data_IF_391113798776
#
_entry.id   IF_391113798776
#
_cell.length_a   1.000
_cell.length_b   1.000
_cell.length_c   1.000
_cell.angle_alpha   90.00
_cell.angle_beta   90.00
_cell.angle_gamma   90.00
#
_symmetry.space_group_name_H-M   'P 1'
#
loop_
_entity.id
_entity.type
_entity.pdbx_description
1 polymer ?
#
# COMPACT_ATOMS: atom_id res chain seq x y z
N UNK A 1 48.49 37.27 -45.01
CA UNK A 1 47.90 36.56 -45.98
C UNK A 1 46.95 35.74 -45.78
N UNK A 2 46.04 36.29 -46.43
CA UNK A 2 44.90 35.68 -46.65
C UNK A 2 44.66 35.37 -48.07
N UNK A 3 44.23 34.33 -48.81
CA UNK A 3 42.78 34.91 -48.72
C UNK A 3 41.99 33.30 -48.83
N UNK A 4 41.03 32.49 -49.05
CA UNK A 4 39.27 33.35 -49.67
C UNK A 4 38.84 32.40 -49.82
N UNK A 5 37.14 33.08 -49.31
CA UNK A 5 35.86 32.60 -49.61
C UNK A 5 35.36 31.62 -50.49
N UNK A 6 34.77 30.37 -50.39
CA UNK A 6 34.01 29.93 -51.47
C UNK A 6 32.51 29.37 -50.82
N UNK A 7 31.43 30.48 -51.37
CA UNK A 7 30.09 30.14 -50.39
C UNK A 7 29.66 29.26 -51.91
N UNK A 8 28.28 28.12 -51.44
CA UNK A 8 27.59 27.97 -52.14
C UNK A 8 26.14 27.40 -50.86
N UNK A 9 25.18 28.51 -51.37
CA UNK A 9 23.86 28.37 -50.27
C UNK A 9 23.57 26.83 -51.03
N UNK A 10 22.55 26.12 -50.04
CA UNK A 10 21.14 26.01 -51.11
C UNK A 10 20.38 25.50 -49.72
N UNK A 11 19.26 26.69 -50.05
CA UNK A 11 17.81 26.74 -49.65
C UNK A 11 17.16 25.85 -50.13
N UNK A 12 16.57 25.02 -49.23
CA UNK A 12 15.08 24.04 -49.71
C UNK A 12 14.77 24.77 -48.95
N UNK A 13 12.95 25.20 -49.24
CA UNK A 13 11.89 25.86 -48.72
C UNK A 13 11.87 24.67 -48.38
N UNK A 14 10.79 24.39 -47.89
CA UNK A 14 10.08 23.61 -47.01
C UNK A 14 8.34 24.45 -46.98
N UNK A 15 7.39 24.32 -47.71
CA UNK A 15 6.04 24.80 -48.05
C UNK A 15 5.37 24.64 -46.57
N UNK A 16 4.61 25.54 -45.93
CA UNK A 16 3.99 25.80 -44.98
C UNK A 16 2.74 25.26 -45.29
N UNK A 17 1.74 24.20 -45.31
CA UNK A 17 0.71 23.86 -45.43
C UNK A 17 0.15 22.97 -44.27
N UNK A 18 -0.20 24.43 -43.26
CA UNK A 18 -1.07 24.21 -41.91
C UNK A 18 -2.52 23.99 -42.42
N UNK A 19 -2.60 22.50 -42.31
CA UNK A 19 -4.37 22.05 -42.29
C UNK A 19 -5.00 22.03 -40.66
N UNK A 20 -5.53 23.38 -40.66
CA UNK A 20 -6.48 23.57 -38.92
C UNK A 20 -7.41 22.66 -39.35
N UNK A 21 -7.50 21.51 -38.41
CA UNK A 21 -8.67 20.85 -38.60
C UNK A 21 -9.56 21.71 -37.52
N UNK A 22 -11.07 22.27 -37.99
CA UNK A 22 -11.83 22.84 -36.94
C UNK A 22 -12.89 21.46 -36.42
N UNK A 23 -12.32 22.28 -34.72
CA UNK A 23 -13.65 21.30 -33.96
C UNK A 23 -14.58 21.95 -34.06
N UNK A 24 -15.52 21.24 -35.09
CA UNK A 24 -17.45 21.32 -35.40
C UNK A 24 -17.67 20.31 -35.32
N UNK A 25 -18.53 19.89 -34.15
CA UNK A 25 -19.64 18.93 -34.23
C UNK A 25 -20.35 17.83 -35.03
N UNK A 26 -20.00 16.59 -34.53
CA UNK A 26 -20.49 15.36 -34.41
C UNK A 26 -21.62 15.08 -33.88
N UNK A 27 -22.89 15.59 -33.66
CA UNK A 27 -24.23 15.23 -33.04
C UNK A 27 -24.59 13.95 -34.00
N UNK A 28 -25.11 13.11 -34.08
CA UNK A 28 -25.45 11.85 -34.35
C UNK A 28 -26.56 12.21 -33.78
N UNK A 29 -27.11 12.31 -34.82
CA UNK A 29 -29.01 12.64 -34.64
C UNK A 29 -29.29 10.92 -34.89
N UNK A 30 -30.15 10.48 -33.83
CA UNK A 30 -30.77 9.11 -33.47
C UNK A 30 -32.34 9.79 -33.90
N UNK A 31 -32.38 9.54 -34.91
CA UNK A 31 -33.88 9.42 -35.76
C UNK A 31 -34.86 8.41 -34.81
N UNK A 32 -35.85 8.72 -34.51
CA UNK A 32 -37.17 8.69 -34.02
C UNK A 32 -38.06 8.09 -35.15
N UNK A 33 -38.14 6.67 -35.26
CA UNK A 33 -39.27 6.39 -35.91
C UNK A 33 -40.35 6.16 -35.35
N UNK A 34 -41.04 6.55 -35.35
CA UNK A 34 -42.57 5.64 -35.34
C UNK A 34 -43.37 5.19 -34.51
N UNK A 35 -44.33 6.46 -33.94
CA UNK A 35 -45.94 6.30 -33.51
C UNK A 35 -46.50 4.95 -33.88
N UNK A 36 -46.73 4.22 -32.88
CA UNK A 36 -47.73 3.25 -32.98
C UNK A 36 -48.80 3.55 -31.80
N UNK A 37 -50.54 4.08 -32.34
CA UNK A 37 -51.22 4.32 -31.56
C UNK A 37 -51.69 3.30 -30.22
N UNK A 38 -52.16 4.11 -29.20
CA UNK A 38 -52.96 3.05 -27.96
C UNK A 38 -54.32 2.61 -29.15
N UNK A 39 -54.46 1.74 -28.63
CA UNK A 39 -56.20 0.92 -28.35
C UNK A 39 -56.51 0.69 -26.75
N UNK A 40 -57.18 1.61 -26.68
CA UNK A 40 -58.34 1.22 -25.81
C UNK A 40 -58.77 0.41 -25.93
N UNK A 41 -59.06 -0.74 -24.99
CA UNK A 41 -60.07 -1.73 -25.37
C UNK A 41 -60.71 -1.44 -23.22
N UNK A 42 -62.08 -1.22 -23.73
CA UNK A 42 -62.96 -1.09 -22.12
C UNK A 42 -63.63 -2.33 -22.00
N UNK A 43 -63.65 -2.99 -20.67
CA UNK A 43 -64.76 -3.68 -19.88
C UNK A 43 -64.64 -5.40 -20.09
N UNK A 44 -64.40 -5.68 -18.87
CA UNK A 44 -64.73 -6.89 -18.31
C UNK A 44 -64.38 -7.33 -16.92
N UNK A 45 -65.65 -6.89 -15.80
CA UNK A 45 -65.64 -7.30 -14.46
C UNK A 45 -65.44 -8.82 -14.14
N UNK A 46 -65.15 -9.35 -13.01
CA UNK A 46 -65.55 -10.31 -12.56
C UNK A 46 -64.43 -11.29 -12.31
N UNK A 47 -64.46 -11.53 -10.74
CA UNK A 47 -63.90 -12.98 -10.09
C UNK A 47 -62.70 -13.14 -9.04
N UNK A 48 -63.00 -12.98 -8.17
CA UNK A 48 -62.44 -13.39 -6.86
C UNK A 48 -61.29 -14.39 -6.69
N UNK A 49 -59.58 -13.59 -6.12
CA UNK A 49 -59.19 -14.68 -5.86
C UNK A 49 -58.20 -14.33 -5.21
N UNK A 50 -57.97 -13.80 -3.68
CA UNK A 50 -57.10 -13.88 -2.74
C UNK A 50 -56.37 -14.98 -2.54
N UNK A 51 -54.99 -14.54 -3.74
CA UNK A 51 -53.79 -15.72 -3.43
C UNK A 51 -52.96 -14.78 -2.37
N UNK A 52 -53.35 -15.15 -1.43
CA UNK A 52 -51.83 -14.67 -0.15
C UNK A 52 -50.49 -15.05 -0.92
N UNK A 53 -49.99 -14.10 -1.40
CA UNK A 53 -48.19 -14.24 -1.69
C UNK A 53 -47.85 -14.26 -0.67
N UNK A 54 -47.19 -15.36 0.15
CA UNK A 54 -45.86 -15.69 0.76
C UNK A 54 -45.22 -14.14 0.32
N UNK A 55 -45.05 -13.33 0.78
CA UNK A 55 -43.79 -12.48 0.53
C UNK A 55 -42.89 -13.36 0.99
N UNK A 56 -41.67 -13.63 0.34
CA UNK A 56 -40.44 -14.02 0.56
C UNK A 56 -39.83 -12.73 1.31
N UNK A 57 -39.84 -12.94 2.73
CA UNK A 57 -39.13 -12.43 3.65
C UNK A 57 -37.72 -12.17 3.59
N UNK A 58 -37.12 -11.29 2.34
CA UNK A 58 -35.46 -11.39 2.24
C UNK A 58 -35.15 -11.39 3.83
N UNK A 59 -34.16 -11.82 3.72
CA UNK A 59 -32.97 -12.45 4.60
C UNK A 59 -32.46 -10.92 5.04
N UNK A 60 -32.99 -10.29 6.54
CA UNK A 60 -32.32 -9.82 6.93
C UNK A 60 -31.23 -9.81 6.75
N UNK A 61 -29.77 -9.28 6.43
CA UNK A 61 -28.66 -9.06 6.26
C UNK A 61 -28.32 -8.10 7.37
N UNK A 62 -28.26 -9.18 8.73
CA UNK A 62 -27.53 -8.75 9.69
C UNK A 62 -26.00 -8.51 9.41
N UNK A 63 -25.74 -7.30 9.51
CA UNK A 63 -24.08 -7.31 9.10
C UNK A 63 -23.46 -6.86 10.60
N UNK A 64 -22.49 -7.49 10.74
CA UNK A 64 -21.87 -7.57 12.17
C UNK A 64 -20.91 -7.06 12.23
N UNK A 65 -20.84 -6.28 12.85
CA UNK A 65 -20.00 -4.76 13.50
C UNK A 65 -19.35 -4.99 14.90
N UNK A 66 -17.83 -5.53 15.12
CA UNK A 66 -17.26 -5.45 16.42
C UNK A 66 -16.43 -4.45 15.94
N UNK A 67 -15.80 -3.38 15.67
CA UNK A 67 -15.41 -2.31 15.92
C UNK A 67 -15.24 -1.63 17.19
N UNK A 68 -14.58 -1.14 18.25
CA UNK A 68 -14.67 -0.18 19.16
C UNK A 68 -14.86 1.20 18.52
N UNK A 69 -14.45 2.01 17.48
CA UNK A 69 -14.70 3.08 17.33
C UNK A 69 -14.31 3.60 15.71
N UNK A 70 -15.16 4.13 15.25
CA UNK A 70 -14.85 4.65 13.67
C UNK A 70 -14.45 6.32 13.70
N UNK A 71 -14.34 6.32 12.38
CA UNK A 71 -13.49 7.53 12.21
C UNK A 71 -14.62 7.72 10.21
N UNK A 72 -15.18 8.66 10.36
CA UNK A 72 -16.21 8.77 8.74
C UNK A 72 -15.95 9.61 7.97
N UNK A 73 -14.49 10.43 8.45
CA UNK A 73 -14.42 11.78 7.65
C UNK A 73 -13.99 11.96 6.63
N UNK A 74 -12.82 10.95 5.54
CA UNK A 74 -13.17 10.62 4.75
C UNK A 74 -14.18 10.62 3.89
N UNK A 75 -14.03 10.84 2.20
CA UNK A 75 -15.36 10.83 1.18
C UNK A 75 -15.16 10.00 0.72
N UNK A 76 -14.22 9.22 0.45
CA UNK A 76 -13.52 8.14 -0.65
C UNK A 76 -12.86 7.23 0.19
N UNK A 77 -12.37 6.32 -0.65
CA UNK A 77 -11.36 4.98 0.08
C UNK A 77 -9.89 5.98 0.63
N UNK A 78 -9.84 4.86 1.75
CA UNK A 78 -8.85 4.84 2.13
C UNK A 78 -7.13 4.38 2.40
N UNK A 79 -6.43 4.60 1.49
CA UNK A 79 -5.46 4.55 1.04
C UNK A 79 -4.40 3.63 2.10
N UNK A 80 -4.29 4.67 3.29
CA UNK A 80 -3.39 4.66 4.30
C UNK A 80 -3.47 4.67 6.05
N UNK A 81 -2.86 4.00 6.66
CA UNK A 81 -3.44 4.09 8.08
C UNK A 81 -2.33 3.91 8.60
N UNK A 82 -1.86 4.53 9.68
CA UNK A 82 -0.01 4.39 10.67
C UNK A 82 -1.33 4.92 11.74
N UNK A 83 -0.07 4.49 12.83
CA UNK A 83 -0.75 4.39 14.46
C UNK A 83 0.59 4.96 14.90
N UNK A 84 0.76 6.21 15.77
CA UNK A 84 1.70 6.83 16.35
C UNK A 84 2.28 5.67 17.45
N UNK A 85 3.58 5.60 17.46
CA UNK A 85 4.18 4.59 18.08
C UNK A 85 4.06 4.55 19.70
N UNK A 86 3.47 5.37 20.43
CA UNK A 86 3.20 5.51 21.97
C UNK A 86 2.30 5.89 22.47
N UNK A 87 1.30 7.15 21.57
CA UNK A 87 0.23 7.70 21.75
C UNK A 87 -1.05 6.89 20.84
N UNK A 88 -2.66 7.40 21.84
CA UNK A 88 -3.44 6.25 20.99
C UNK A 88 -3.95 7.50 20.23
N UNK A 89 -3.40 7.99 18.66
CA UNK A 89 -3.95 8.96 17.67
C UNK A 89 -3.19 7.61 16.70
N UNK A 90 -3.97 8.15 15.51
CA UNK A 90 -3.81 7.05 14.37
C UNK A 90 -3.89 8.40 13.13
N UNK A 91 -3.21 8.13 12.23
CA UNK A 91 -3.42 9.02 10.73
C UNK A 91 -4.07 8.48 9.40
N UNK A 92 -4.68 8.71 8.72
CA UNK A 92 -5.12 8.17 7.64
C UNK A 92 -5.30 9.20 6.49
N UNK A 93 -4.88 8.85 5.14
CA UNK A 93 -4.91 9.02 3.99
C UNK A 93 -5.60 8.52 2.95
N UNK A 94 -6.38 9.25 1.97
CA UNK A 94 -7.23 8.66 0.90
C UNK A 94 -7.10 9.62 -0.29
N UNK A 95 -7.90 8.73 -1.43
CA UNK A 95 -8.13 9.56 -2.59
C UNK A 95 -9.14 10.52 -2.54
N UNK A 96 -9.48 11.06 -1.37
CA UNK A 96 -10.35 12.70 -1.25
C UNK A 96 -9.10 13.73 -1.36
N UNK A 97 -7.81 13.47 -1.44
CA UNK A 97 -6.41 14.48 -1.70
C UNK A 97 -6.14 14.70 -0.12
N UNK A 98 -6.87 14.10 0.83
CA UNK A 98 -6.85 14.25 2.23
C UNK A 98 -6.00 13.74 3.21
N UNK A 99 -5.43 13.74 4.41
CA UNK A 99 -5.10 13.14 5.04
C UNK A 99 -6.05 14.26 6.45
N UNK A 100 -5.65 12.61 7.92
CA UNK A 100 -6.17 13.02 9.16
C UNK A 100 -4.97 12.29 10.30
N UNK A 101 -4.97 13.02 10.94
CA UNK A 101 -4.92 12.71 12.12
C UNK A 101 -5.35 12.97 13.00
N UNK A 102 -6.09 11.63 14.21
CA UNK A 102 -7.24 11.65 14.79
C UNK A 102 -6.93 10.55 15.84
N UNK A 103 -7.66 10.97 17.08
CA UNK A 103 -7.83 10.16 18.44
C UNK A 103 -8.89 8.65 18.15
N UNK A 104 -7.83 7.43 18.12
CA UNK A 104 -8.44 6.16 17.90
C UNK A 104 -9.42 5.93 19.31
N UNK A 105 -9.15 6.45 20.08
CA UNK A 105 -9.94 6.23 21.46
C UNK A 105 -11.56 6.73 21.62
N UNK A 106 -11.22 8.19 21.06
CA UNK A 106 -12.28 8.91 21.13
C UNK A 106 -12.91 8.88 19.44
N UNK A 107 -12.61 8.79 18.40
CA UNK A 107 -12.90 9.42 17.36
C UNK A 107 -12.63 10.45 16.66
N UNK A 108 -12.43 11.79 17.44
CA UNK A 108 -12.06 13.16 17.31
C UNK A 108 -10.94 13.20 16.36
N UNK A 109 -11.47 13.78 15.39
CA UNK A 109 -10.48 14.84 14.89
C UNK A 109 -9.52 15.64 15.24
N UNK A 110 -8.23 15.52 15.15
CA UNK A 110 -7.35 16.43 15.66
C UNK A 110 -6.81 17.29 14.89
N UNK A 111 -6.01 17.36 13.45
CA UNK A 111 -6.03 17.54 12.19
C UNK A 111 -6.29 17.29 10.98
N UNK A 112 -6.61 18.44 10.28
CA UNK A 112 -6.69 17.94 8.32
C UNK A 112 -5.25 18.56 8.35
N UNK A 113 -4.98 17.14 7.21
CA UNK A 113 -3.43 17.44 6.56
C UNK A 113 -4.02 17.56 5.43
N UNK A 114 -3.78 18.71 4.75
CA UNK A 114 -4.24 19.24 3.42
C UNK A 114 -2.96 19.88 2.89
N UNK A 115 -3.43 19.77 1.29
CA UNK A 115 -2.65 20.49 0.22
C UNK A 115 -2.09 19.67 -0.75
N UNK A 116 -1.84 18.33 -0.99
CA UNK A 116 -2.44 17.49 -1.82
C UNK A 116 -3.45 17.72 -2.54
N UNK A 117 -2.97 17.52 -4.03
CA UNK A 117 -3.72 18.03 -5.66
C UNK A 117 -4.04 16.91 -6.13
N UNK A 118 -4.18 15.14 -4.95
CA UNK A 118 -4.65 14.23 -5.98
C UNK A 118 -4.31 13.16 -4.81
N UNK A 119 -4.60 11.70 -5.02
CA UNK A 119 -4.65 10.78 -3.65
C UNK A 119 -3.54 10.66 -2.64
N UNK A 120 -3.68 10.62 -1.65
CA UNK A 120 -2.61 10.07 -0.79
C UNK A 120 -2.45 8.87 -0.28
N UNK A 121 -0.86 8.26 -0.85
CA UNK A 121 -1.21 6.87 -1.17
C UNK A 121 -0.51 6.59 0.00
N UNK A 122 0.53 7.29 0.47
CA UNK A 122 1.09 6.66 1.70
C UNK A 122 0.99 7.68 2.76
N UNK A 123 1.50 7.50 4.26
CA UNK A 123 0.98 7.83 5.39
C UNK A 123 1.90 7.14 6.50
N UNK A 124 3.02 8.22 7.08
CA UNK A 124 3.59 6.99 8.34
C UNK A 124 4.06 8.63 9.34
N UNK A 125 4.24 7.95 10.69
CA UNK A 125 4.72 8.69 11.85
C UNK A 125 6.32 8.26 11.89
N UNK A 126 7.22 9.40 11.97
CA UNK A 126 8.24 8.95 12.38
C UNK A 126 8.64 8.02 13.46
N UNK A 127 9.92 7.19 13.76
CA UNK A 127 10.08 6.42 14.69
C UNK A 127 10.02 6.83 16.54
N UNK A 128 10.01 8.36 16.65
CA UNK A 128 10.33 9.17 18.00
C UNK A 128 8.78 9.69 17.81
N UNK A 129 7.88 9.61 16.98
CA UNK A 129 6.28 10.13 16.60
C UNK A 129 6.05 11.69 17.05
N UNK A 130 7.33 12.21 16.75
CA UNK A 130 7.47 13.68 16.38
C UNK A 130 7.17 14.57 15.21
N UNK A 131 7.55 13.49 13.68
CA UNK A 131 6.75 13.93 12.57
C UNK A 131 6.17 13.06 12.05
N UNK A 132 5.06 13.42 11.46
CA UNK A 132 4.46 12.46 10.68
C UNK A 132 4.58 12.78 8.68
N UNK A 133 4.55 12.38 7.70
CA UNK A 133 4.97 12.03 6.69
C UNK A 133 3.81 11.84 5.56
N UNK A 134 3.14 12.61 4.58
CA UNK A 134 2.10 11.89 3.41
C UNK A 134 2.90 12.03 2.62
N UNK A 135 2.63 11.20 1.33
CA UNK A 135 3.19 11.32 -0.08
C UNK A 135 1.73 10.70 -0.83
N UNK A 136 1.48 11.72 -1.77
CA UNK A 136 0.94 11.86 -3.10
C UNK A 136 1.19 11.32 -4.31
N UNK A 137 0.00 11.01 -4.99
CA UNK A 137 -0.02 10.91 -6.58
C UNK A 137 0.69 12.49 -6.83
N UNK A 138 0.42 13.30 -6.60
CA UNK A 138 0.68 14.67 -6.74
C UNK A 138 2.44 15.16 -7.20
N UNK A 139 3.09 14.15 -6.90
CA UNK A 139 4.57 13.63 -6.71
C UNK A 139 5.49 14.37 -5.50
N UNK A 140 4.64 14.87 -4.33
CA UNK A 140 4.85 15.07 -3.46
C UNK A 140 4.58 15.21 -2.07
N UNK A 141 5.71 15.18 -1.25
CA UNK A 141 5.81 14.44 0.34
C UNK A 141 5.56 15.83 1.32
N UNK A 142 4.89 15.79 1.77
CA UNK A 142 4.42 16.69 2.66
C UNK A 142 4.76 16.22 4.12
N UNK A 143 5.42 17.30 5.44
CA UNK A 143 5.40 17.05 6.70
C UNK A 143 5.43 17.87 7.38
N UNK A 144 4.67 17.27 8.76
CA UNK A 144 4.04 17.72 9.83
C UNK A 144 5.02 17.62 11.17
N UNK A 145 4.89 18.48 11.95
CA UNK A 145 5.75 18.44 13.38
C UNK A 145 4.91 18.82 14.44
N UNK A 146 4.83 17.60 15.35
CA UNK A 146 4.22 17.74 16.51
C UNK A 146 4.45 19.15 17.07
N UNK A 147 3.93 20.36 17.74
CA UNK A 147 4.38 21.17 18.79
C UNK A 147 3.80 20.37 19.96
N UNK A 148 4.08 21.20 21.21
CA UNK A 148 3.82 21.51 22.57
C UNK A 148 4.67 19.71 22.76
N UNK A 149 4.94 19.69 24.05
CA UNK A 149 5.10 18.48 24.59
C UNK A 149 4.59 17.62 25.35
N UNK A 150 3.14 17.94 26.17
CA UNK A 150 2.56 17.60 26.85
C UNK A 150 0.94 16.82 26.22
N UNK A 151 0.69 16.89 25.13
CA UNK A 151 -0.06 16.56 24.35
C UNK A 151 -0.11 16.45 23.06
N UNK A 152 -0.81 15.67 21.92
CA UNK A 152 -0.47 15.12 20.40
C UNK A 152 -1.69 15.96 20.02
N UNK A 153 -2.32 16.97 20.55
CA UNK A 153 -3.18 17.62 20.08
C UNK A 153 -3.10 18.96 18.69
N UNK A 154 -1.89 19.27 19.06
CA UNK A 154 -1.12 20.52 18.23
C UNK A 154 0.33 19.81 17.07
N UNK A 155 -0.30 20.03 16.15
CA UNK A 155 0.62 19.26 14.88
C UNK A 155 0.88 20.86 13.86
N UNK A 156 1.48 21.30 12.95
CA UNK A 156 1.97 22.33 12.52
C UNK A 156 2.98 21.86 11.03
N UNK A 157 2.35 22.52 9.87
CA UNK A 157 2.79 21.86 8.55
C UNK A 157 4.35 22.37 8.43
N UNK A 158 4.92 21.18 8.28
CA UNK A 158 6.98 21.82 8.95
C UNK A 158 7.64 22.30 7.15
N UNK A 159 7.16 21.19 6.05
CA UNK A 159 7.81 21.23 5.02
C UNK A 159 7.39 20.28 3.70
N UNK A 160 7.36 21.08 2.14
CA UNK A 160 7.11 19.82 1.48
C UNK A 160 8.06 19.70 0.90
N UNK A 161 8.13 18.77 0.44
CA UNK A 161 9.55 18.16 0.33
C UNK A 161 9.18 17.49 -1.35
N UNK A 162 9.88 17.77 -2.59
CA UNK A 162 9.80 17.33 -4.42
C UNK A 162 10.18 15.68 -3.81
N UNK A 163 9.30 14.89 -4.64
CA UNK A 163 9.88 13.72 -4.53
C UNK A 163 9.94 13.26 -5.85
N UNK A 164 9.63 11.95 -6.29
CA UNK A 164 9.06 10.99 -7.82
C UNK A 164 8.11 11.82 -8.52
N UNK A 165 7.60 11.51 -9.54
CA UNK A 165 6.72 12.29 -10.13
C UNK A 165 5.44 11.70 -9.33
N UNK A 166 5.33 10.49 -9.23
CA UNK A 166 4.32 9.79 -8.60
C UNK A 166 4.59 9.08 -7.08
N UNK A 167 4.08 9.70 -5.54
CA UNK A 167 4.69 9.36 -4.63
C UNK A 167 3.36 7.68 -4.29
N UNK A 168 4.38 6.58 -4.34
CA UNK A 168 3.50 5.57 -4.49
C UNK A 168 4.11 4.60 -3.23
N UNK A 169 4.85 4.73 -2.25
CA UNK A 169 5.35 4.83 -0.98
C UNK A 169 5.83 5.52 -0.09
N UNK A 170 6.02 5.54 1.37
CA UNK A 170 6.95 6.39 2.16
C UNK A 170 7.31 5.41 2.76
N UNK A 171 8.81 5.70 3.58
CA UNK A 171 9.20 4.58 4.54
C UNK A 171 10.45 5.48 5.77
N UNK A 172 9.75 5.57 6.61
CA UNK A 172 10.66 6.06 7.78
C UNK A 172 11.90 5.68 8.27
N UNK A 173 12.83 6.09 8.45
CA UNK A 173 14.03 5.05 9.01
C UNK A 173 13.57 5.14 10.31
N UNK A 174 14.22 3.30 10.86
CA UNK A 174 13.61 2.99 11.98
C UNK A 174 14.12 3.16 13.45
N UNK A 175 14.94 4.40 13.46
CA UNK A 175 16.11 4.76 14.53
C UNK A 175 16.41 6.61 14.13
N UNK A 176 15.80 6.96 13.01
CA UNK A 176 15.97 8.38 12.60
C UNK A 176 15.00 9.53 12.09
N UNK A 177 15.06 10.87 11.95
CA UNK A 177 14.31 11.10 11.34
C UNK A 177 14.90 11.53 9.87
N UNK A 178 15.06 10.12 9.12
CA UNK A 178 15.01 10.20 7.91
C UNK A 178 13.82 9.85 7.13
N UNK A 179 13.69 10.33 5.86
CA UNK A 179 12.55 9.75 5.31
C UNK A 179 13.03 8.99 3.79
N UNK A 180 12.40 8.16 3.04
CA UNK A 180 12.50 7.38 2.49
C UNK A 180 11.05 7.45 1.52
N UNK A 181 11.49 7.93 -0.10
CA UNK A 181 10.10 7.52 -0.68
C UNK A 181 10.08 7.21 -2.29
N UNK A 182 9.44 6.04 -2.94
CA UNK A 182 9.79 5.56 -4.23
C UNK A 182 8.79 6.49 -4.95
N UNK A 183 8.58 5.91 -6.42
CA UNK A 183 7.57 6.17 -7.24
C UNK A 183 7.26 5.92 -8.66
N UNK A 184 6.60 6.46 -9.28
CA UNK A 184 6.20 5.92 -10.68
C UNK A 184 7.33 6.02 -11.58
N UNK A 185 8.07 6.91 -11.29
CA UNK A 185 9.59 7.06 -12.32
C UNK A 185 10.56 6.72 -12.61
N UNK A 186 10.56 5.33 -11.27
CA UNK A 186 11.87 4.73 -11.43
C UNK A 186 12.93 5.32 -10.29
N UNK A 187 12.59 6.54 -9.98
CA UNK A 187 13.59 7.01 -8.65
C UNK A 187 12.92 7.37 -7.05
N UNK A 188 14.20 6.70 -6.19
CA UNK A 188 13.65 6.37 -4.99
C UNK A 188 14.39 8.14 -4.26
N UNK A 189 13.82 8.42 -3.55
CA UNK A 189 14.82 9.75 -2.87
C UNK A 189 14.49 9.73 -1.01
N UNK A 190 15.84 10.30 -0.96
CA UNK A 190 15.96 10.36 0.90
C UNK A 190 16.11 11.74 1.23
N UNK A 191 15.41 12.06 2.18
CA UNK A 191 15.62 13.22 2.39
C UNK A 191 16.08 13.01 4.25
N UNK A 192 16.85 13.78 4.62
CA UNK A 192 16.57 14.23 6.10
C UNK A 192 15.67 15.50 6.82
N UNK A 193 15.41 15.42 7.77
CA UNK A 193 14.06 15.75 8.59
C UNK A 193 14.61 16.08 9.80
N UNK A 194 14.32 17.65 10.51
CA UNK A 194 13.41 18.60 10.01
C UNK A 194 14.13 19.40 9.03
N UNK A 195 15.32 19.44 8.68
CA UNK A 195 15.59 20.55 7.84
C UNK A 195 14.95 20.01 6.23
N UNK A 196 14.59 19.25 5.44
CA UNK A 196 13.95 18.67 4.49
C UNK A 196 15.09 18.47 3.00
N UNK A 197 16.49 18.57 4.04
CA UNK A 197 17.60 18.46 2.61
C UNK A 197 17.73 17.14 1.98
N UNK A 198 17.59 16.96 0.77
CA UNK A 198 17.92 15.81 0.06
C UNK A 198 19.43 15.29 0.25
N UNK A 199 19.12 14.02 1.07
CA UNK A 199 20.74 13.24 1.32
C UNK A 199 21.18 12.80 -0.22
N UNK A 200 19.92 11.97 -1.16
CA UNK A 200 20.56 11.11 -2.06
C UNK A 200 19.18 10.96 -2.89
N UNK A 201 19.32 10.91 -4.18
CA UNK A 201 18.71 10.05 -5.00
C UNK A 201 18.93 8.69 -5.81
N UNK A 202 18.43 7.86 -5.54
CA UNK A 202 18.63 6.58 -6.22
C UNK A 202 18.12 6.57 -7.44
N UNK A 203 18.61 6.64 -8.48
CA UNK A 203 18.23 6.11 -9.84
C UNK A 203 19.10 4.87 -10.44
N UNK A 204 18.31 4.36 -10.92
CA UNK A 204 18.64 3.22 -11.55
C UNK A 204 18.05 1.66 -11.97
N UNK A 205 16.37 2.12 -11.51
CA UNK A 205 15.42 1.17 -11.89
C UNK A 205 14.96 1.80 -13.12
N UNK A 206 14.16 0.87 -14.07
CA UNK A 206 13.46 0.92 -15.36
C UNK A 206 12.39 0.99 -15.28
N UNK A 207 11.67 0.94 -14.50
CA UNK A 207 10.21 1.33 -14.36
C UNK A 207 9.44 1.26 -13.23
N UNK A 208 8.30 2.05 -12.31
CA UNK A 208 8.07 2.43 -11.84
C UNK A 208 8.53 1.50 -10.09
N UNK A 209 8.99 2.01 -9.29
CA UNK A 209 9.41 1.10 -8.13
C UNK A 209 8.08 0.97 -7.13
N UNK A 210 7.79 -0.26 -6.70
CA UNK A 210 6.74 -0.74 -6.46
C UNK A 210 6.99 -0.64 -5.16
N UNK A 211 7.62 -1.08 -4.62
CA UNK A 211 8.13 -1.29 -3.44
C UNK A 211 9.91 -1.08 -2.55
N UNK A 212 9.78 -0.30 -1.31
CA UNK A 212 11.36 -0.41 -0.80
C UNK A 212 11.26 -0.05 1.25
N UNK A 213 11.89 -0.52 1.36
CA UNK A 213 12.17 -0.10 3.05
C UNK A 213 13.70 -0.32 3.37
N UNK A 214 13.74 0.39 4.38
CA UNK A 214 15.45 0.02 5.32
C UNK A 214 15.35 -1.06 5.83
N UNK A 215 16.87 -1.52 5.51
CA UNK A 215 16.95 -2.90 6.39
C UNK A 215 16.39 -2.21 8.22
N UNK A 216 16.61 -3.06 8.99
CA UNK A 216 15.89 -3.42 10.39
C UNK A 216 17.09 -2.47 11.03
N UNK A 217 18.36 -2.67 10.68
CA UNK A 217 19.41 -1.92 11.33
C UNK A 217 19.67 -0.83 10.88
N UNK A 218 18.88 0.22 10.18
CA UNK A 218 19.30 1.06 9.33
C UNK A 218 19.89 1.24 8.35
N UNK A 219 21.11 0.96 8.31
CA UNK A 219 22.22 0.56 7.42
C UNK A 219 22.03 0.84 6.12
N UNK A 220 21.29 0.04 5.60
CA UNK A 220 20.70 -0.32 4.09
C UNK A 220 19.52 0.17 3.82
N UNK A 221 19.63 0.21 2.70
CA UNK A 221 17.81 0.09 1.99
C UNK A 221 18.14 -0.84 0.64
N UNK A 222 16.48 -1.06 0.47
CA UNK A 222 16.24 -2.45 -0.08
C UNK A 222 15.10 -1.76 -1.02
N UNK A 223 14.78 -1.85 -2.50
CA UNK A 223 13.82 -1.64 -3.88
C UNK A 223 13.67 -2.36 -4.61
N UNK A 224 12.59 -2.63 -4.78
CA UNK A 224 12.31 -3.28 -6.47
C UNK A 224 11.05 -2.42 -6.95
N UNK A 225 11.08 -2.66 -8.12
CA UNK A 225 10.73 -2.51 -9.38
C UNK A 225 9.54 -3.32 -9.94
N UNK A 226 8.60 -2.69 -11.55
CA UNK A 226 7.84 -3.16 -11.46
C UNK A 226 8.03 -4.63 -13.08
N UNK A 227 9.92 -3.86 -13.47
CA UNK A 227 10.25 -4.86 -14.24
C UNK A 227 10.85 -6.44 -13.84
N UNK A 228 11.05 -6.50 -12.64
CA UNK A 228 11.00 -7.58 -11.47
C UNK A 228 13.14 -7.35 -10.76
N UNK A 229 13.05 -6.20 -10.94
CA UNK A 229 14.31 -5.55 -10.56
C UNK A 229 14.42 -5.59 -8.98
N UNK A 230 15.52 -6.27 -8.30
CA UNK A 230 15.53 -5.96 -6.73
C UNK A 230 16.95 -5.07 -6.68
N UNK A 231 17.15 -4.06 -5.85
CA UNK A 231 18.00 -3.46 -5.85
C UNK A 231 18.77 -3.26 -4.08
N UNK A 232 19.68 -3.35 -3.57
CA UNK A 232 20.39 -2.87 -2.45
C UNK A 232 21.42 -1.84 -2.85
N UNK A 233 21.10 -0.77 -1.73
CA UNK A 233 22.48 0.57 -1.48
C UNK A 233 22.46 0.42 0.07
N UNK A 234 23.57 1.38 -0.10
CA UNK A 234 24.17 2.03 0.72
C UNK A 234 23.59 3.37 0.92
N UNK A 235 23.34 3.80 1.78
CA UNK A 235 22.54 5.54 1.49
C UNK A 235 23.45 6.07 1.14
N UNK A 236 24.84 5.99 1.39
CA UNK A 236 26.00 7.26 1.13
C UNK A 236 26.31 6.70 -0.41
N UNK A 237 26.10 6.30 -0.98
CA UNK A 237 26.03 5.94 -2.93
C UNK A 237 25.51 5.76 -3.60
N UNK A 238 25.66 6.34 -4.48
CA UNK A 238 24.35 6.65 -5.60
C UNK A 238 24.01 5.20 -5.82
N UNK A 239 25.15 4.45 -6.34
CA UNK A 239 25.23 3.19 -6.87
C UNK A 239 24.58 1.74 -5.85
N UNK A 240 24.14 0.53 -6.63
CA UNK A 240 23.52 -0.22 -5.90
C UNK A 240 24.95 -1.40 -5.47
N UNK A 241 24.74 -1.86 -4.44
CA UNK A 241 26.06 -2.76 -3.83
C UNK A 241 25.76 -4.30 -4.37
N UNK A 242 24.43 -4.47 -4.99
CA UNK A 242 24.28 -5.34 -5.45
C UNK A 242 22.95 -4.95 -6.57
N UNK A 243 22.35 -5.85 -7.78
CA UNK A 243 21.47 -5.65 -8.69
C UNK A 243 20.74 -7.44 -8.93
N UNK A 244 19.87 -7.62 -9.07
CA UNK A 244 19.15 -8.85 -9.20
C UNK A 244 18.11 -8.05 -9.77
N UNK A 245 17.86 -9.49 -11.25
CA UNK A 245 17.10 -8.90 -12.17
C UNK A 245 16.76 -10.27 -12.59
N UNK A 246 15.58 -10.51 -13.69
CA UNK A 246 15.08 -11.55 -14.29
C UNK A 246 16.06 -12.70 -15.09
N UNK A 247 17.32 -11.60 -15.30
CA UNK A 247 18.42 -12.28 -16.44
C UNK A 247 19.34 -13.15 -15.64
N UNK A 248 18.78 -13.28 -14.23
CA UNK A 248 19.55 -14.44 -13.34
C UNK A 248 17.65 -15.10 -13.50
N UNK A 249 17.38 -16.31 -14.02
CA UNK A 249 16.50 -17.67 -13.91
C UNK A 249 15.85 -18.15 -12.70
N UNK A 250 17.33 -17.54 -11.45
CA UNK A 250 17.10 -18.32 -10.04
C UNK A 250 16.10 -16.93 -9.76
N UNK A 251 16.09 -15.99 -9.82
CA UNK A 251 15.50 -14.31 -9.64
C UNK A 251 14.33 -14.05 -10.55
N UNK A 252 13.90 -14.62 -11.52
CA UNK A 252 13.18 -14.38 -11.73
C UNK A 252 11.49 -14.98 -11.79
N UNK A 253 10.92 -13.10 -11.56
CA UNK A 253 9.50 -13.10 -10.99
C UNK A 253 9.02 -12.30 -11.52
N UNK A 254 8.96 -11.54 -12.95
CA UNK A 254 8.01 -10.60 -12.95
C UNK A 254 7.95 -9.33 -12.35
N UNK A 255 7.19 -8.82 -12.33
CA UNK A 255 6.38 -7.37 -11.57
C UNK A 255 7.43 -7.87 -10.21
N UNK A 256 7.44 -7.22 -9.53
CA UNK A 256 7.48 -7.56 -7.92
C UNK A 256 6.59 -6.24 -6.97
N UNK A 257 5.78 -6.94 -6.70
CA UNK A 257 4.80 -6.19 -5.94
C UNK A 257 5.01 -6.28 -3.92
N UNK A 258 5.86 -7.11 -3.56
CA UNK A 258 6.11 -6.85 -2.16
C UNK A 258 8.25 -7.36 -1.94
N UNK A 259 8.20 -7.23 -0.60
CA UNK A 259 8.92 -7.27 -0.19
C UNK A 259 9.14 -7.10 1.51
N UNK A 260 10.27 -7.68 1.98
CA UNK A 260 10.43 -7.52 3.66
C UNK A 260 12.06 -8.06 4.11
N UNK A 261 12.39 -7.13 5.01
CA UNK A 261 13.46 -7.77 5.29
C UNK A 261 13.74 -8.52 6.98
N UNK A 262 14.62 -9.43 7.35
CA UNK A 262 13.98 -10.57 8.39
C UNK A 262 14.94 -8.85 8.97
N UNK A 263 14.32 -9.37 10.71
CA UNK A 263 15.12 -8.56 11.76
C UNK A 263 16.43 -8.89 12.21
N UNK A 264 17.06 -9.38 11.29
CA UNK A 264 18.55 -9.82 11.50
C UNK A 264 19.17 -8.49 10.41
N UNK A 265 18.75 -8.30 9.44
CA UNK A 265 19.43 -7.84 8.18
C UNK A 265 19.88 -8.63 7.62
N UNK A 266 19.80 -9.62 7.22
CA UNK A 266 20.51 -11.17 6.32
C UNK A 266 19.71 -11.52 5.54
N UNK A 267 18.63 -11.74 5.25
CA UNK A 267 17.68 -11.76 4.59
C UNK A 267 16.53 -11.08 3.69
N UNK A 268 16.15 -11.14 2.34
CA UNK A 268 14.88 -10.55 2.23
C UNK A 268 14.32 -11.81 1.64
N UNK A 269 12.91 -11.29 1.64
CA UNK A 269 12.29 -12.33 1.26
C UNK A 269 10.95 -11.41 -0.23
N UNK A 270 10.60 -12.05 -1.26
CA UNK A 270 10.59 -10.53 -2.12
C UNK A 270 9.31 -11.70 -2.69
N UNK A 271 8.27 -11.34 -3.54
CA UNK A 271 7.28 -11.56 -3.84
C UNK A 271 6.78 -10.75 -5.19
N UNK A 272 6.48 -11.64 -6.14
CA UNK A 272 6.12 -11.06 -7.67
C UNK A 272 4.60 -11.47 -7.78
N UNK A 273 4.15 -10.68 -9.23
CA UNK A 273 2.75 -10.28 -9.15
C UNK A 273 2.12 -11.86 -9.87
N UNK A 274 2.83 -12.44 -10.04
CA UNK A 274 2.85 -13.99 -10.30
C UNK A 274 2.67 -15.57 -9.43
N UNK A 275 2.56 -14.64 -8.16
CA UNK A 275 2.89 -16.05 -6.65
C UNK A 275 3.98 -16.37 -6.71
N UNK A 276 5.29 -16.13 -7.25
CA UNK A 276 6.57 -16.28 -7.46
C UNK A 276 7.36 -15.43 -5.75
N UNK A 277 7.82 -16.23 -5.36
CA UNK A 277 8.35 -15.85 -4.11
C UNK A 277 9.86 -16.27 -4.22
N UNK A 278 11.20 -14.96 -3.57
CA UNK A 278 12.17 -15.71 -3.56
C UNK A 278 12.65 -15.02 -2.38
N UNK A 279 14.38 -16.00 -1.99
CA UNK A 279 14.59 -15.78 -0.63
C UNK A 279 16.05 -15.16 -1.32
N UNK A 280 16.46 -14.32 -0.53
CA UNK A 280 17.69 -13.72 -0.91
C UNK A 280 18.22 -13.47 0.25
N UNK A 281 19.99 -13.75 0.37
CA UNK A 281 21.19 -13.50 0.88
C UNK A 281 21.33 -11.69 0.84
N UNK A 282 21.16 -10.71 1.96
CA UNK A 282 21.77 -9.23 1.57
C UNK A 282 23.01 -9.52 1.65
N UNK A 283 23.97 -10.03 2.58
CA UNK A 283 25.02 -10.50 2.56
C UNK A 283 26.13 -10.30 1.21
N UNK A 284 25.35 -11.37 0.16
CA UNK A 284 25.64 -11.72 -1.10
C UNK A 284 25.28 -11.74 -2.50
N UNK A 285 24.15 -10.77 -1.93
CA UNK A 285 23.50 -10.55 -3.36
C UNK A 285 23.32 -11.97 -4.14
N UNK A 286 22.74 -13.03 -3.41
CA UNK A 286 22.38 -14.33 -3.96
C UNK A 286 21.19 -14.97 -3.77
N UNK A 287 20.12 -15.06 -4.76
CA UNK A 287 19.15 -16.29 -4.30
C UNK A 287 19.58 -17.23 -3.69
N UNK A 288 18.98 -17.25 -2.11
CA UNK A 288 19.31 -18.79 -1.18
C UNK A 288 18.25 -19.81 -1.11
N UNK A 289 16.89 -19.41 -1.72
CA UNK A 289 15.90 -19.72 -1.79
C UNK A 289 14.60 -19.78 -2.70
N UNK A 290 14.02 -20.34 -2.67
CA UNK A 290 12.58 -20.39 -3.20
C UNK A 290 11.16 -20.45 -2.60
N UNK A 291 9.85 -19.80 -2.46
CA UNK A 291 8.86 -20.56 -1.87
C UNK A 291 7.87 -21.12 -2.61
N UNK A 292 7.01 -21.92 -2.65
CA UNK A 292 5.97 -22.59 -3.64
C UNK A 292 4.93 -22.23 -3.15
N UNK A 293 3.97 -21.92 -3.11
CA UNK A 293 2.50 -22.31 -2.28
C UNK A 293 1.31 -21.21 -3.02
N UNK A 294 1.43 -20.19 -3.05
CA UNK A 294 0.41 -19.55 -3.60
C UNK A 294 0.36 -20.17 -5.12
N UNK A 295 -1.07 -19.69 -5.35
CA UNK A 295 -1.68 -20.06 -7.15
C UNK A 295 -0.41 -18.59 -7.94
N UNK A 296 -0.09 -19.86 -9.34
CA UNK A 296 -0.07 -18.94 -10.14
C UNK A 296 -0.80 -17.95 -10.72
N UNK A 297 -0.01 -16.45 -11.07
CA UNK A 297 -0.63 -15.39 -11.52
C UNK A 297 -1.78 -14.84 -10.39
N UNK A 298 -1.41 -15.30 -9.49
CA UNK A 298 -2.17 -14.30 -8.27
C UNK A 298 -0.94 -13.59 -7.03
N UNK A 299 -0.73 -12.62 -7.34
CA UNK A 299 0.04 -11.58 -7.00
C UNK A 299 0.37 -11.47 -5.23
N UNK A 300 1.51 -11.26 -5.04
CA UNK A 300 1.76 -11.29 -3.49
C UNK A 300 1.78 -10.12 -3.03
N UNK A 301 0.84 -9.55 -2.27
CA UNK A 301 0.53 -8.42 -1.89
C UNK A 301 1.25 -8.13 -0.67
N UNK A 302 1.29 -8.93 0.58
CA UNK A 302 1.98 -8.56 1.53
C UNK A 302 2.60 -9.48 2.22
N UNK A 303 4.67 -9.38 2.70
CA UNK A 303 5.30 -9.99 3.08
C UNK A 303 5.39 -9.66 5.08
N UNK A 304 5.32 -10.38 5.98
CA UNK A 304 5.83 -9.86 7.07
C UNK A 304 6.76 -11.25 8.17
N UNK A 305 7.63 -10.46 8.71
CA UNK A 305 8.26 -11.66 9.50
C UNK A 305 7.80 -11.92 11.09
N UNK A 306 7.80 -12.70 11.33
CA UNK A 306 7.13 -13.20 12.75
C UNK A 306 8.60 -13.98 13.87
N UNK A 307 8.19 -13.51 14.81
CA UNK A 307 9.14 -14.12 15.72
C UNK A 307 8.42 -15.42 16.78
N UNK A 308 8.29 -16.16 16.60
CA UNK A 308 7.49 -17.58 17.33
C UNK A 308 8.49 -17.72 18.90
N UNK A 309 9.69 -17.50 18.55
CA UNK A 309 10.49 -17.65 19.83
C UNK A 309 9.94 -16.92 21.05
N UNK A 310 9.70 -15.40 20.91
CA UNK A 310 9.19 -14.39 21.69
C UNK A 310 10.39 -14.17 22.70
N UNK A 311 11.52 -13.87 22.38
CA UNK A 311 12.97 -13.51 22.93
C UNK A 311 13.94 -13.06 22.18
N UNK A 312 13.39 -12.33 20.94
CA UNK A 312 14.85 -11.72 19.96
C UNK A 312 15.83 -12.66 19.91
N UNK A 313 15.35 -13.88 19.68
CA UNK A 313 16.47 -15.14 19.18
C UNK A 313 16.49 -14.89 18.20
N UNK A 314 17.04 -13.70 17.19
CA UNK A 314 17.33 -14.14 15.90
C UNK A 314 18.29 -15.44 15.81
N UNK A 315 16.87 -16.68 15.63
CA UNK A 315 17.78 -18.07 14.93
C UNK A 315 18.32 -17.80 13.73
N UNK A 316 18.92 -18.09 12.72
CA UNK A 316 19.49 -17.91 11.78
C UNK A 316 18.51 -18.29 10.41
N UNK A 317 17.26 -18.61 10.84
CA UNK A 317 16.44 -19.20 10.17
C UNK A 317 14.90 -18.41 11.13
N UNK A 318 14.54 -17.06 10.03
CA UNK A 318 13.61 -16.78 10.65
C UNK A 318 11.98 -17.37 9.55
N UNK A 319 11.01 -17.26 10.13
CA UNK A 319 9.30 -17.64 10.19
C UNK A 319 8.91 -16.35 9.70
N UNK A 320 8.87 -16.38 8.13
CA UNK A 320 8.10 -15.03 6.92
C UNK A 320 6.40 -15.93 7.12
N UNK A 321 6.09 -14.96 7.00
CA UNK A 321 4.09 -14.95 6.25
C UNK A 321 3.78 -14.11 5.15
N UNK A 322 3.78 -14.80 4.00
CA UNK A 322 3.00 -14.24 2.92
C UNK A 322 1.64 -14.08 2.55
N UNK A 323 1.20 -12.83 1.64
CA UNK A 323 -0.42 -13.04 1.70
C UNK A 323 -0.53 -12.71 -0.04
N UNK A 324 -1.43 -13.13 -0.35
CA UNK A 324 -1.72 -13.07 -1.79
C UNK A 324 -2.84 -12.47 -2.52
N UNK A 325 -3.66 -12.55 -3.62
CA UNK A 325 -4.64 -12.08 -4.10
C UNK A 325 -5.38 -13.27 -3.96
N UNK A 326 -4.65 -14.59 -4.24
CA UNK A 326 -5.48 -15.92 -4.15
C UNK A 326 -6.36 -16.00 -2.33
N UNK A 327 -6.27 -14.97 -1.73
CA UNK A 327 -7.32 -15.20 -0.62
C UNK A 327 -6.47 -16.13 0.24
N UNK A 328 -4.85 -16.65 0.28
CA UNK A 328 -4.18 -17.56 0.97
C UNK A 328 -3.31 -16.36 1.68
N UNK A 329 -3.08 -16.54 3.31
CA UNK A 329 -1.82 -16.28 4.12
C UNK A 329 -0.47 -17.51 4.09
N UNK A 330 -0.31 -17.76 4.10
CA UNK A 330 1.65 -18.91 4.14
C UNK A 330 2.37 -18.40 5.31
N UNK A 331 2.47 -19.37 5.46
CA UNK A 331 3.52 -19.36 7.24
C UNK A 331 4.94 -20.14 6.51
N UNK A 332 6.01 -19.72 6.40
CA UNK A 332 7.17 -20.74 6.09
C UNK A 332 8.12 -20.57 6.87
N UNK A 333 8.87 -21.65 7.43
CA UNK A 333 9.86 -21.54 7.44
C UNK A 333 11.49 -21.84 6.73
N UNK A 334 12.12 -20.61 6.55
CA UNK A 334 13.14 -20.13 6.11
C UNK A 334 14.20 -20.94 5.94
N UNK A 335 14.28 -21.83 7.16
CA UNK A 335 15.82 -22.82 7.67
C UNK A 335 15.72 -23.97 6.88
N UNK A 336 14.12 -24.08 6.57
CA UNK A 336 13.88 -25.21 5.38
C UNK A 336 13.07 -25.28 4.18
N UNK A 337 13.03 -24.07 4.20
CA UNK A 337 11.88 -23.22 2.61
C UNK A 337 11.05 -24.29 2.84
N UNK A 338 10.43 -24.31 3.66
CA UNK A 338 9.20 -25.41 3.45
C UNK A 338 7.41 -24.50 3.98
N UNK A 339 6.54 -24.60 3.76
CA UNK A 339 5.53 -24.17 4.11
C UNK A 339 4.92 -25.13 5.48
N UNK A 340 4.79 -24.47 6.83
CA UNK A 340 4.41 -24.70 7.99
C UNK A 340 2.65 -24.97 7.82
N UNK A 341 1.69 -23.41 7.66
CA UNK A 341 0.39 -23.52 7.38
C UNK A 341 0.12 -22.75 6.57
N UNK A 342 -1.20 -22.71 6.08
CA UNK A 342 -1.89 -22.06 5.45
C UNK A 342 -2.59 -21.59 6.46
N UNK A 343 -3.74 -19.79 6.01
CA UNK A 343 -4.44 -19.11 6.50
C UNK A 343 -4.87 -18.76 5.33
N UNK A 344 -6.43 -18.95 5.58
CA UNK A 344 -7.52 -18.69 4.26
C UNK A 344 -8.23 -17.11 4.63
N UNK A 345 -9.17 -16.26 3.99
CA UNK A 345 -9.58 -15.20 3.59
C UNK A 345 -10.61 -15.74 2.54
N UNK A 346 -11.97 -14.87 2.07
CA UNK A 346 -12.82 -15.24 1.34
C UNK A 346 -12.43 -14.76 0.31
N UNK A 347 -11.70 -13.57 -0.16
CA UNK A 347 -10.88 -12.77 -1.31
C UNK A 347 -9.55 -12.23 -0.65
N UNK A 348 -9.07 -11.45 -1.67
CA UNK A 348 -7.81 -11.27 -1.95
C UNK A 348 -7.47 -10.45 -0.14
N UNK A 349 -5.49 -11.16 0.12
CA UNK A 349 -5.66 -10.30 1.08
C UNK A 349 -4.56 -9.12 1.24
N UNK A 350 -4.90 -7.99 1.31
CA UNK A 350 -4.37 -6.69 1.47
C UNK A 350 -3.07 -6.04 2.06
N UNK A 351 -3.03 -6.86 3.29
CA UNK A 351 -2.05 -6.35 4.11
C UNK A 351 -1.96 -7.64 5.21
N UNK A 352 -0.67 -7.45 5.84
CA UNK A 352 -0.44 -8.23 7.12
C UNK A 352 0.68 -7.44 7.95
N UNK A 353 0.12 -7.22 9.02
CA UNK A 353 0.70 -7.35 10.48
C UNK A 353 1.22 -7.92 10.97
N UNK A 354 2.56 -8.08 12.17
CA UNK A 354 3.22 -8.46 13.04
C UNK A 354 3.22 -7.75 14.33
N UNK A 355 2.29 -8.65 15.38
CA UNK A 355 2.66 -8.31 16.73
C UNK A 355 3.94 -8.09 16.85
N UNK A 356 4.26 -6.75 17.56
CA UNK A 356 4.92 -6.29 18.90
C UNK A 356 5.25 -7.62 19.56
N UNK A 357 6.77 -7.61 20.68
CA UNK A 357 6.61 -8.45 21.69
C UNK A 357 5.50 -7.49 22.63
N UNK A 358 4.97 -8.83 23.42
CA UNK A 358 5.30 -10.22 23.61
C UNK A 358 4.56 -10.70 23.36
N UNK A 359 3.54 -10.12 21.73
CA UNK A 359 2.62 -10.97 21.37
C UNK A 359 3.41 -11.38 19.92
N UNK A 360 4.51 -11.10 19.86
CA UNK A 360 5.28 -11.33 18.33
C UNK A 360 4.72 -12.54 17.43
N UNK A 361 3.88 -13.63 17.98
CA UNK A 361 3.92 -14.76 17.25
C UNK A 361 1.83 -14.53 16.58
N UNK A 362 1.49 -13.58 17.21
CA UNK A 362 0.12 -13.18 16.78
C UNK A 362 0.64 -12.19 15.06
N UNK A 363 -0.27 -12.34 14.07
CA UNK A 363 -0.29 -11.72 13.12
C UNK A 363 -2.03 -11.27 13.19
N UNK A 364 -1.89 -10.33 12.00
CA UNK A 364 -3.24 -10.02 11.19
C UNK A 364 -3.04 -9.72 10.05
N UNK A 365 -4.43 -10.34 9.11
CA UNK A 365 -4.55 -9.81 7.64
C UNK A 365 -5.72 -9.15 7.46
N UNK A 366 -5.67 -8.38 6.66
CA UNK A 366 -6.80 -7.24 6.00
C UNK A 366 -6.64 -8.05 5.29
N UNK A 367 -8.48 -7.87 4.38
CA UNK A 367 -8.59 -8.41 3.33
C UNK A 367 -9.64 -7.74 2.64
N UNK A 368 -9.88 -7.86 0.85
CA UNK A 368 -11.35 -7.53 0.62
C UNK A 368 -12.31 -8.12 0.33
N UNK A 369 -12.38 -9.44 1.31
CA UNK A 369 -13.94 -10.13 1.94
C UNK A 369 -14.01 -8.90 2.93
N UNK A 370 -13.66 -8.11 3.59
CA UNK A 370 -14.35 -6.69 4.21
C UNK A 370 -13.74 -7.02 5.74
N UNK A 371 -13.25 -8.07 5.82
CA UNK A 371 -12.84 -8.14 7.07
C UNK A 371 -11.37 -8.70 7.75
N UNK A 372 -10.94 -8.41 8.50
CA UNK A 372 -9.81 -8.78 9.16
C UNK A 372 -9.47 -10.06 9.53
N UNK A 373 -8.55 -10.47 10.08
CA UNK A 373 -8.34 -12.14 10.97
C UNK A 373 -7.02 -11.85 11.89
N UNK A 374 -7.35 -12.43 12.93
CA UNK A 374 -5.80 -12.10 13.75
C UNK A 374 -5.90 -13.80 14.00
N UNK A 375 -4.30 -14.07 13.56
CA UNK A 375 -4.16 -15.54 13.73
C UNK A 375 -2.84 -16.20 15.22
N UNK A 376 -2.69 -16.82 15.32
CA UNK A 376 -1.64 -18.11 15.76
C UNK A 376 -0.90 -18.17 14.68
N UNK A 377 0.47 -17.94 14.52
CA UNK A 377 1.18 -17.70 13.33
C UNK A 377 2.23 -19.44 13.51
N UNK A 378 2.20 -19.59 14.53
CA UNK A 378 2.78 -20.92 15.75
C UNK A 378 2.20 -22.36 15.22
N UNK A 379 0.60 -22.35 14.88
CA UNK A 379 -0.37 -23.02 14.70
C UNK A 379 -1.09 -22.87 13.38
N UNK A 380 -1.31 -21.86 12.64
CA UNK A 380 -1.99 -21.29 11.85
C UNK A 380 -3.59 -21.00 11.98
N UNK A 381 -3.69 -20.83 13.39
CA UNK A 381 -5.08 -21.16 13.90
C UNK A 381 -5.94 -19.58 13.52
N UNK A 382 -7.00 -19.55 13.37
CA UNK A 382 -8.17 -18.33 13.54
C UNK A 382 -8.07 -18.02 14.99
N UNK A 383 -7.50 -17.16 15.45
CA UNK A 383 -7.71 -16.46 17.13
C UNK A 383 -8.93 -15.78 17.38
N UNK A 384 -9.13 -14.59 16.06
CA UNK A 384 -10.63 -13.33 16.18
C UNK A 384 -10.88 -12.96 14.63
N UNK A 385 -11.82 -12.82 14.28
CA UNK A 385 -12.37 -12.43 13.11
C UNK A 385 -13.02 -10.91 13.19
N UNK A 386 -12.68 -9.91 12.63
CA UNK A 386 -13.10 -8.61 12.74
C UNK A 386 -13.88 -7.76 11.62
N UNK A 387 -15.00 -7.42 12.14
CA UNK A 387 -16.10 -7.19 10.96
C UNK A 387 -16.65 -5.80 11.04
N UNK A 388 -16.89 -5.07 9.99
CA UNK A 388 -17.30 -3.77 10.35
C UNK A 388 -17.34 -2.93 9.08
N UNK A 389 -16.66 -3.05 8.43
CA UNK A 389 -16.14 -2.95 6.92
C UNK A 389 -17.18 -2.86 5.65
N UNK A 390 -17.87 -2.00 5.08
CA UNK A 390 -18.64 -2.32 4.17
C UNK A 390 -18.26 -2.63 2.83
N UNK A 391 -16.97 -1.82 2.34
CA UNK A 391 -16.03 -1.84 1.33
C UNK A 391 -14.78 -3.07 1.96
N UNK A 392 -13.68 -3.24 0.61
CA UNK A 392 -12.47 -4.17 0.75
C UNK A 392 -11.77 -3.78 1.80
N UNK A 393 -10.90 -4.02 2.56
CA UNK A 393 -9.76 -3.21 3.51
C UNK A 393 -8.39 -2.76 3.20
N UNK A 394 -8.59 -1.57 2.85
CA UNK A 394 -6.93 -1.39 1.87
C UNK A 394 -5.86 -1.36 3.07
N UNK A 395 -5.86 -1.15 3.77
CA UNK A 395 -4.85 -0.26 4.82
C UNK A 395 -5.01 -1.12 6.26
N UNK A 396 -4.14 -1.44 6.99
CA UNK A 396 -4.32 -1.53 8.44
C UNK A 396 -2.95 -0.97 8.94
N UNK A 397 -3.25 -0.69 10.56
CA UNK A 397 -2.20 -0.62 11.41
C UNK A 397 -2.37 -0.75 12.52
N UNK A 398 -0.88 -1.64 13.51
CA UNK A 398 -1.31 -1.88 14.94
C UNK A 398 -0.86 -1.10 15.97
N UNK A 399 -1.61 -0.50 16.90
CA UNK A 399 -1.83 0.70 17.73
C UNK A 399 -1.29 0.35 18.89
N UNK A 400 -1.23 1.19 20.10
CA UNK A 400 -0.84 0.70 21.44
C UNK A 400 0.21 -0.65 21.77
N UNK A 401 1.11 -0.84 20.93
CA UNK A 401 1.55 -1.90 21.15
C UNK A 401 0.76 -3.34 20.35
N UNK A 402 0.15 -3.18 19.91
CA UNK A 402 -0.45 -3.80 19.43
C UNK A 402 -1.78 -4.39 20.30
N UNK A 403 -2.51 -4.09 20.92
CA UNK A 403 -3.75 -3.49 21.32
C UNK A 403 -5.04 -3.67 20.99
N UNK A 404 -5.04 -2.54 19.74
CA UNK A 404 -5.58 -2.05 18.76
C UNK A 404 -5.03 -2.34 17.55
N UNK A 405 -5.91 -2.69 16.33
CA UNK A 405 -5.66 -2.67 15.02
C UNK A 405 -6.53 -1.11 14.77
N UNK A 406 -6.04 -0.48 13.93
CA UNK A 406 -6.59 0.55 12.97
C UNK A 406 -6.43 0.51 11.45
N UNK A 407 -7.79 0.41 10.53
CA UNK A 407 -8.20 0.31 9.67
C UNK A 407 -8.69 1.18 8.63
N UNK A 408 -8.30 1.54 7.36
CA UNK A 408 -9.02 2.20 6.45
C UNK A 408 -9.03 1.25 4.95
N UNK A 409 -10.59 1.46 4.98
CA UNK A 409 -11.50 0.74 4.06
C UNK A 409 -11.87 1.56 2.57
N UNK A 410 -12.03 1.30 1.73
CA UNK A 410 -13.00 1.22 0.10
C UNK A 410 -13.84 1.87 0.95
N UNK A 411 -14.48 1.70 1.72
CA UNK A 411 -16.05 2.51 2.17
C UNK A 411 -15.67 4.12 2.73
N UNK A 412 -14.93 4.41 2.66
CA UNK A 412 -14.27 5.99 2.98
C UNK A 412 -14.27 5.87 4.76
N UNK A 413 -14.00 4.87 5.20
CA UNK A 413 -14.15 4.75 6.78
C UNK A 413 -13.08 4.23 7.53
N UNK A 414 -12.25 4.81 8.77
CA UNK A 414 -11.22 4.09 9.59
C UNK A 414 -12.27 3.51 10.37
N UNK A 415 -11.86 2.43 10.90
CA UNK A 415 -12.69 1.64 11.77
C UNK A 415 -11.41 0.83 13.52
N UNK A 416 -11.33 0.96 13.95
CA UNK A 416 -10.58 0.15 15.02
C UNK A 416 -11.20 -1.02 15.61
N UNK A 417 -10.22 -1.56 16.42
CA UNK A 417 -10.67 -3.16 16.60
C UNK A 417 -9.94 -3.32 18.32
N UNK A 418 -10.55 -3.98 18.61
CA UNK A 418 -9.66 -4.39 19.94
C UNK A 418 -9.15 -6.05 19.43
N UNK A 419 -7.85 -6.21 20.04
CA UNK A 419 -7.32 -7.63 19.50
C UNK A 419 -7.37 -8.33 20.37
N UNK A 420 -7.68 -8.13 22.07
CA UNK A 420 -8.56 -9.26 22.49
C UNK A 420 -9.78 -9.22 23.01
#
# INVERSE_FOLDING_TARGET
MEPERNENENVAEFDEDEQYINEEEVYLEVQDDGDHPMEEDEEGQEGEGYGEGEGEMGEEIVYEDNSIQHFPNHGKSVFAVATHPTASIAASGGEDDLGYIWDFTTGEEIVKLTGHTDSVTSIGFSADGELIATGGMDGKVRVWRRRGKEDYKTWEFLTELQGPDEVTWTKWHPKGSVLLAGGNDGTVWLWQLPSGNTMQVFAGHAAPVACGDFTPDGKRIITADEDGTLMFWDPRNPTPVFKLTSADARFDLGPITSLAVNPASTLAVVGGASGGIRVVSLSKGDVVGALAGHKEDDSIEAIVFVDLAGAGQVGTGGVCVTAATDGKACIWDLSTMRLRATMEHEDAITALLSFPHPKSHMIVSASADKSLKTWDARTGTLVREHKGHHGPVLAASLGTQGQVVVTGGDDGVCLVFATE
#
